data_IF_301602615458
#
_entry.id   IF_301602615458
#
_cell.length_a   1.000
_cell.length_b   1.000
_cell.length_c   1.000
_cell.angle_alpha   90.00
_cell.angle_beta   90.00
_cell.angle_gamma   90.00
#
_symmetry.space_group_name_H-M   'P 1'
#
loop_
_entity.id
_entity.type
_entity.pdbx_description
1 polymer ?
#
# COMPACT_ATOMS: atom_id res chain seq x y z
N UNK A 1 -4.56 17.72 4.43
CA UNK A 1 -4.85 16.24 5.10
C UNK A 1 -3.15 15.87 5.82
N UNK A 2 -2.20 15.21 5.35
CA UNK A 2 -0.81 14.98 5.84
C UNK A 2 -0.19 15.63 6.97
N UNK A 3 0.01 17.19 6.97
CA UNK A 3 0.40 17.80 7.83
C UNK A 3 -1.07 18.18 9.04
N UNK A 4 -1.62 18.26 9.16
CA UNK A 4 -3.17 18.74 9.69
C UNK A 4 -3.37 17.06 10.28
N UNK A 5 -2.94 15.66 10.19
CA UNK A 5 -2.63 14.61 10.52
C UNK A 5 -1.43 13.86 11.61
N UNK A 6 -0.63 15.18 11.22
CA UNK A 6 0.70 14.99 12.06
C UNK A 6 1.66 14.23 11.37
N UNK A 7 1.83 13.64 10.96
CA UNK A 7 2.57 12.31 10.00
C UNK A 7 3.91 13.01 10.10
N UNK A 8 4.93 12.12 9.38
CA UNK A 8 5.94 12.19 9.45
C UNK A 8 6.66 12.81 8.17
N UNK A 9 7.44 13.75 8.26
CA UNK A 9 7.98 14.52 6.93
C UNK A 9 7.89 13.75 5.63
N UNK A 10 8.66 12.27 5.80
CA UNK A 10 8.68 10.97 4.42
C UNK A 10 6.73 11.07 4.15
N UNK A 11 6.37 10.63 4.80
CA UNK A 11 4.70 10.53 4.52
C UNK A 11 4.35 12.08 3.43
N UNK A 12 4.55 13.52 4.68
CA UNK A 12 3.90 14.51 3.69
C UNK A 12 4.20 15.03 2.62
N UNK A 13 6.32 14.47 2.28
CA UNK A 13 6.98 14.51 1.28
C UNK A 13 6.50 13.26 -0.09
N UNK A 14 6.00 12.09 0.72
CA UNK A 14 5.23 11.21 -0.32
C UNK A 14 4.33 11.40 -0.77
N UNK A 15 3.25 11.72 -0.29
CA UNK A 15 1.52 12.73 -1.08
C UNK A 15 2.01 13.60 -1.83
N UNK A 16 3.27 14.40 -2.09
CA UNK A 16 3.34 15.73 -2.46
C UNK A 16 3.87 15.44 -3.53
N UNK A 17 4.56 14.09 -4.22
CA UNK A 17 4.92 13.70 -5.21
C UNK A 17 4.23 12.73 -5.64
N UNK A 18 3.72 11.91 -5.63
CA UNK A 18 3.10 10.47 -5.87
C UNK A 18 2.24 10.55 -7.10
N UNK A 19 1.81 12.15 -7.67
CA UNK A 19 1.00 11.90 -9.08
C UNK A 19 1.86 12.56 -9.76
N UNK A 20 2.95 12.99 -9.55
CA UNK A 20 3.82 13.59 -10.71
C UNK A 20 3.48 12.98 -12.35
N UNK A 21 3.33 11.96 -12.37
CA UNK A 21 3.41 11.06 -13.51
C UNK A 21 2.03 11.40 -14.43
N UNK A 22 0.95 12.15 -14.08
CA UNK A 22 -0.28 12.90 -14.56
C UNK A 22 0.33 13.39 -15.32
N UNK A 23 1.23 14.19 -15.10
CA UNK A 23 1.58 15.49 -15.93
C UNK A 23 2.50 15.05 -17.42
N UNK A 24 2.68 13.77 -17.65
CA UNK A 24 2.98 12.97 -18.60
C UNK A 24 2.00 11.96 -19.05
N UNK A 25 0.46 12.31 -18.71
CA UNK A 25 -0.10 11.58 -19.62
C UNK A 25 -0.41 12.22 -20.82
N UNK A 26 -0.60 11.53 -21.91
CA UNK A 26 -0.81 11.48 -23.42
C UNK A 26 -2.49 12.33 -23.28
N UNK A 27 -2.36 13.34 -24.25
CA UNK A 27 -3.34 14.26 -24.48
C UNK A 27 -5.05 13.14 -24.57
N UNK A 28 -4.62 12.40 -25.82
CA UNK A 28 -5.78 11.54 -26.04
C UNK A 28 -6.29 10.86 -24.73
N UNK A 29 -5.34 10.54 -23.98
CA UNK A 29 -5.81 9.47 -22.81
C UNK A 29 -6.55 10.36 -21.67
N UNK A 30 -6.53 11.51 -21.56
CA UNK A 30 -6.99 12.86 -20.44
C UNK A 30 -8.48 12.42 -20.68
N UNK A 31 -9.11 12.65 -19.23
CA UNK A 31 -8.37 13.15 -18.33
C UNK A 31 -8.42 11.63 -17.18
N UNK A 32 -8.15 10.69 -18.38
CA UNK A 32 -8.40 8.67 -16.94
C UNK A 32 -6.72 8.99 -16.59
N UNK A 33 -5.74 9.32 -16.91
CA UNK A 33 -4.47 9.51 -16.43
C UNK A 33 -3.61 7.74 -16.55
N UNK A 34 -4.32 7.19 -17.42
CA UNK A 34 -3.93 5.88 -17.71
C UNK A 34 -2.26 5.56 -17.43
N UNK A 35 -2.05 4.57 -16.25
CA UNK A 35 -0.63 4.18 -16.27
C UNK A 35 0.86 6.00 -15.58
N UNK A 36 -0.14 6.61 -14.96
CA UNK A 36 0.62 7.70 -14.34
C UNK A 36 1.26 7.04 -13.10
N UNK A 37 1.27 5.93 -12.77
CA UNK A 37 2.28 5.74 -11.13
C UNK A 37 3.39 4.71 -12.19
N UNK A 38 3.05 4.03 -13.16
CA UNK A 38 4.50 3.89 -13.93
C UNK A 38 5.39 4.90 -13.97
N UNK A 39 4.65 6.21 -15.05
CA UNK A 39 5.46 7.17 -15.51
C UNK A 39 5.77 7.99 -14.65
N UNK A 40 5.15 7.85 -13.73
CA UNK A 40 5.54 8.82 -12.30
C UNK A 40 6.72 8.69 -11.42
N UNK A 41 7.15 7.20 -11.42
CA UNK A 41 8.71 6.75 -11.36
C UNK A 41 9.95 7.51 -11.51
N UNK A 42 9.91 7.73 -12.82
CA UNK A 42 11.17 8.38 -13.42
C UNK A 42 11.27 10.25 -12.48
N UNK A 43 10.40 10.81 -12.58
CA UNK A 43 9.90 12.08 -12.57
C UNK A 43 10.12 12.49 -10.83
N UNK A 44 9.62 11.45 -10.16
CA UNK A 44 9.86 11.62 -8.95
C UNK A 44 11.27 10.92 -8.51
N UNK A 45 11.74 10.14 -9.02
CA UNK A 45 13.55 9.74 -8.64
C UNK A 45 13.98 10.97 -8.99
N UNK A 46 13.90 11.73 -9.99
CA UNK A 46 14.46 13.22 -10.66
C UNK A 46 14.62 13.98 -9.52
N UNK A 47 13.64 14.36 -9.12
CA UNK A 47 12.98 15.38 -8.07
C UNK A 47 13.86 14.97 -6.91
N UNK A 48 13.81 14.20 -6.06
CA UNK A 48 14.21 13.46 -5.27
C UNK A 48 15.87 13.41 -5.34
N UNK A 49 16.66 13.09 -6.12
CA UNK A 49 17.89 12.83 -6.70
C UNK A 49 18.54 14.56 -6.79
N UNK A 50 17.28 15.50 -7.14
CA UNK A 50 18.05 16.76 -7.48
C UNK A 50 18.04 18.00 -6.32
N UNK A 51 17.10 17.25 -5.60
CA UNK A 51 16.82 17.75 -4.37
C UNK A 51 17.41 17.17 -2.70
N UNK A 52 18.70 15.81 -2.95
CA UNK A 52 19.29 14.90 -2.23
C UNK A 52 17.98 14.53 -1.15
N UNK A 53 17.08 13.77 -1.32
CA UNK A 53 16.24 13.36 -0.70
C UNK A 53 16.81 12.39 0.41
N UNK A 54 16.55 12.19 1.38
CA UNK A 54 17.03 11.13 2.32
C UNK A 54 16.38 9.73 1.68
N UNK A 55 17.39 8.74 2.12
CA UNK A 55 16.89 7.31 1.17
C UNK A 55 16.07 6.62 1.53
N UNK A 56 15.68 6.96 2.40
CA UNK A 56 13.67 6.39 3.49
C UNK A 56 12.83 7.19 2.92
N UNK A 57 12.87 8.26 2.93
CA UNK A 57 12.59 9.17 2.42
C UNK A 57 11.73 9.18 0.86
N UNK A 58 12.82 8.75 -0.36
CA UNK A 58 12.76 8.26 -1.53
C UNK A 58 12.22 6.81 -1.69
N UNK A 59 12.34 6.28 -0.80
CA UNK A 59 11.92 4.74 -1.21
C UNK A 59 10.48 4.61 -0.93
N UNK A 60 9.71 5.75 0.43
CA UNK A 60 8.55 5.96 0.19
C UNK A 60 7.90 6.62 -0.89
N UNK A 61 8.43 7.84 -1.07
CA UNK A 61 7.93 8.54 -2.44
C UNK A 61 7.88 7.46 -3.81
N UNK A 62 8.60 6.95 -4.04
CA UNK A 62 8.60 6.01 -5.01
C UNK A 62 7.37 4.44 -4.87
N UNK A 63 7.39 4.18 -3.78
CA UNK A 63 6.40 2.95 -3.55
C UNK A 63 4.97 3.78 -3.59
N UNK A 64 4.38 4.74 -2.42
CA UNK A 64 3.44 5.48 -3.15
C UNK A 64 3.30 6.22 -4.28
N UNK A 65 4.37 6.68 -5.53
CA UNK A 65 3.79 6.77 -6.80
C UNK A 65 3.42 5.64 -7.13
N UNK A 66 4.11 4.81 -7.37
CA UNK A 66 4.12 3.25 -8.33
C UNK A 66 3.07 2.37 -7.37
N UNK A 67 2.37 2.79 -6.51
CA UNK A 67 1.45 1.50 -5.66
C UNK A 67 0.32 2.22 -5.49
N UNK A 68 0.14 3.46 -5.12
CA UNK A 68 -1.03 3.95 -4.21
C UNK A 68 -2.45 3.37 -4.59
N UNK A 69 -2.44 3.65 -6.16
CA UNK A 69 -3.83 2.93 -6.81
C UNK A 69 -4.54 1.35 -6.35
N UNK A 70 -3.03 0.80 -6.12
CA UNK A 70 -3.57 -0.83 -5.41
C UNK A 70 -3.54 -0.46 -3.65
N UNK A 71 -3.38 0.63 -2.90
CA UNK A 71 -4.03 0.65 -1.44
C UNK A 71 -5.49 1.26 -1.63
N UNK A 72 -6.03 1.71 -2.92
CA UNK A 72 -7.47 2.34 -2.86
C UNK A 72 -8.17 1.30 -3.34
N UNK A 73 -7.61 0.23 -4.03
CA UNK A 73 -8.27 -1.00 -4.70
C UNK A 73 -7.75 -1.87 -3.52
N UNK A 74 -7.54 -2.25 -2.37
CA UNK A 74 -7.12 -3.32 -1.43
C UNK A 74 -8.41 -4.04 -1.13
N UNK A 75 -9.38 -3.75 -0.97
CA UNK A 75 -10.79 -4.65 -0.97
C UNK A 75 -11.17 -5.23 -1.99
N UNK A 76 -10.96 -4.78 -3.03
CA UNK A 76 -10.91 -5.31 -4.50
C UNK A 76 -9.96 -6.86 -5.19
N UNK A 77 -8.61 -5.88 -4.34
CA UNK A 77 -7.43 -6.94 -4.55
C UNK A 77 -7.77 -8.22 -4.43
N UNK A 78 -7.11 -9.48 -5.64
CA UNK A 78 -6.66 -10.91 -5.40
C UNK A 78 -5.89 -10.83 -3.66
N UNK A 79 -6.34 -11.73 -3.21
CA UNK A 79 -5.38 -12.28 -1.86
C UNK A 79 -3.55 -11.88 -2.00
N UNK A 80 -3.43 -13.02 -3.18
CA UNK A 80 -2.36 -13.34 -4.19
C UNK A 80 -1.35 -11.35 -4.73
N UNK A 81 -2.18 -10.97 -4.99
CA UNK A 81 -2.03 -9.54 -5.32
C UNK A 81 -1.55 -8.32 -4.14
N UNK A 82 -2.33 -8.31 -2.88
CA UNK A 82 -2.15 -8.32 -2.09
C UNK A 82 -1.03 -8.30 -1.35
N UNK A 83 -0.51 -9.79 -1.13
CA UNK A 83 0.53 -10.42 -0.65
C UNK A 83 1.72 -9.83 -1.39
N UNK A 84 1.76 -9.35 -2.65
CA UNK A 84 3.19 -9.24 -3.33
C UNK A 84 3.39 -7.59 -3.15
N UNK A 85 2.12 -7.05 -2.63
CA UNK A 85 2.32 -5.71 -2.42
C UNK A 85 3.11 -5.44 -1.40
N UNK A 86 2.51 -6.19 -0.45
CA UNK A 86 2.69 -6.20 1.10
C UNK A 86 4.50 -6.44 0.88
N UNK A 87 4.81 -7.30 0.13
CA UNK A 87 6.09 -7.84 0.19
C UNK A 87 6.92 -6.56 -0.88
N UNK A 88 6.47 -5.91 -1.39
CA UNK A 88 7.49 -5.06 -2.34
C UNK A 88 7.82 -4.13 -1.08
N UNK A 89 6.34 -3.88 -0.30
CA UNK A 89 6.55 -2.80 1.05
C UNK A 89 7.43 -3.46 2.09
N UNK A 90 8.15 -4.73 2.05
CA UNK A 90 9.27 -5.56 3.24
C UNK A 90 8.08 -5.54 4.12
N UNK A 91 6.92 -5.79 4.35
CA UNK A 91 5.65 -5.83 5.64
C UNK A 91 6.59 -7.06 6.53
N UNK A 92 7.34 -7.89 6.58
CA UNK A 92 7.34 -9.21 7.45
C UNK A 92 8.98 -8.21 8.18
N UNK A 93 9.73 -7.35 7.82
CA UNK A 93 10.49 -7.03 8.43
C UNK A 93 10.76 -5.62 8.69
N UNK A 94 9.80 -4.55 8.36
CA UNK A 94 9.52 -3.09 7.77
C UNK A 94 8.32 -3.07 8.20
N UNK A 95 7.15 -3.27 9.18
CA UNK A 95 6.17 -3.08 9.02
C UNK A 95 5.78 -1.36 9.07
N UNK A 96 6.55 -0.49 9.41
CA UNK A 96 6.07 0.85 9.55
C UNK A 96 6.23 1.47 8.26
N UNK A 97 6.72 0.66 7.49
CA UNK A 97 6.95 0.97 5.78
C UNK A 97 5.59 1.12 5.36
N UNK A 98 4.72 0.11 5.43
CA UNK A 98 3.63 -0.55 5.43
C UNK A 98 2.50 0.80 5.75
N UNK A 99 2.31 1.11 7.29
CA UNK A 99 2.01 1.55 7.97
C UNK A 99 2.28 3.24 7.25
N UNK A 100 3.35 3.70 6.77
CA UNK A 100 3.58 4.78 6.33
C UNK A 100 3.05 4.91 4.81
N UNK A 101 2.92 3.79 3.74
CA UNK A 101 2.30 4.20 2.89
C UNK A 101 0.83 4.33 3.23
N UNK A 102 -0.13 3.51 3.98
CA UNK A 102 -0.83 3.66 3.89
C UNK A 102 -1.92 4.61 4.67
N UNK A 103 -0.80 5.63 5.25
CA UNK A 103 -0.99 7.04 5.67
C UNK A 103 -0.94 7.96 4.66
N UNK A 104 0.06 7.61 3.84
CA UNK A 104 0.03 8.59 2.55
C UNK A 104 -1.31 8.50 1.39
N UNK A 105 -1.41 6.93 1.42
CA UNK A 105 -2.91 7.09 0.11
C UNK A 105 -4.30 7.40 1.21
N UNK A 106 -4.53 7.27 2.55
CA UNK A 106 -5.51 8.03 3.02
C UNK A 106 -5.18 9.20 2.74
N UNK A 107 -4.18 10.00 3.25
CA UNK A 107 -3.74 11.33 2.78
C UNK A 107 -4.17 11.72 1.56
N UNK A 108 -3.94 11.10 0.54
CA UNK A 108 -4.37 11.42 -1.28
C UNK A 108 -6.02 10.91 -1.31
N UNK A 109 -6.58 10.33 -0.73
CA UNK A 109 -7.74 9.49 -1.01
C UNK A 109 -9.04 11.12 -0.15
N UNK A 110 -8.18 11.68 1.01
CA UNK A 110 -8.81 12.63 1.58
C UNK A 110 -8.60 14.34 0.80
N UNK A 111 -7.12 13.99 0.13
CA UNK A 111 -6.78 15.39 -0.17
C UNK A 111 -7.57 16.46 -1.16
N UNK A 112 -8.69 15.43 -1.95
CA UNK A 112 -9.32 16.18 -2.66
C UNK A 112 -10.68 16.76 -2.16
N UNK A 113 -10.70 18.48 -2.80
CA UNK A 113 -11.89 19.30 -1.93
C UNK A 113 -13.12 18.54 -1.93
N UNK A 114 -13.59 18.80 -0.71
CA UNK A 114 -14.59 18.06 -0.71
C UNK A 114 -14.94 16.49 0.02
N UNK A 115 -13.99 15.72 0.35
CA UNK A 115 -13.83 14.56 0.37
C UNK A 115 -12.76 14.66 1.70
N UNK A 116 -12.62 15.41 2.23
CA UNK A 116 -11.44 15.57 3.61
C UNK A 116 -12.19 14.58 4.80
N UNK A 117 -13.39 14.53 4.76
CA UNK A 117 -13.93 13.41 5.61
C UNK A 117 -14.27 11.87 5.24
N UNK A 118 -13.97 11.64 4.03
CA UNK A 118 -14.15 10.46 3.31
C UNK A 118 -13.61 9.29 3.96
N UNK A 119 -14.18 8.31 4.47
CA UNK A 119 -14.03 7.01 5.13
C UNK A 119 -13.51 6.45 3.86
N UNK A 120 -12.49 5.82 4.48
CA UNK A 120 -11.03 5.31 3.89
C UNK A 120 -10.65 3.49 4.75
N UNK A 121 -11.68 2.89 4.52
CA UNK A 121 -12.10 1.48 5.44
C UNK A 121 -10.26 0.86 4.92
N UNK A 122 -10.12 0.82 3.90
CA UNK A 122 -8.84 0.82 3.29
C UNK A 122 -7.74 0.32 4.32
N UNK A 123 -7.40 1.70 4.60
CA UNK A 123 -6.54 1.60 5.85
C UNK A 123 -6.66 0.57 7.21
N UNK A 124 -7.58 0.69 7.71
CA UNK A 124 -8.07 -0.38 8.77
C UNK A 124 -8.16 -1.60 8.34
N UNK A 125 -8.37 -2.05 7.18
CA UNK A 125 -7.93 -3.52 6.55
C UNK A 125 -6.84 -3.67 6.23
N UNK A 126 -5.82 -2.71 6.24
CA UNK A 126 -4.27 -2.66 5.39
C UNK A 126 -3.54 -3.46 6.80
N UNK A 127 -4.00 -2.43 7.95
CA UNK A 127 -3.12 -2.45 9.10
C UNK A 127 -3.38 -3.92 9.72
N UNK A 128 -4.76 -4.35 10.02
CA UNK A 128 -5.23 -5.53 10.50
C UNK A 128 -4.76 -6.63 9.38
N UNK A 129 -4.37 -6.50 8.60
CA UNK A 129 -3.44 -7.54 7.18
C UNK A 129 -2.11 -7.63 7.61
N UNK A 130 -1.16 -6.54 7.78
CA UNK A 130 0.04 -6.59 8.20
C UNK A 130 0.46 -7.43 9.69
N UNK A 131 -0.98 -7.35 10.71
CA UNK A 131 -0.21 -8.27 11.70
C UNK A 131 -0.25 -9.71 11.61
N UNK A 132 -1.75 -9.98 10.79
CA UNK A 132 -2.11 -11.62 10.16
C UNK A 132 -1.13 -12.30 9.48
N UNK A 133 -0.50 -11.20 8.41
CA UNK A 133 0.87 -11.73 7.67
C UNK A 133 1.96 -12.32 8.60
N UNK A 134 2.23 -11.35 9.46
CA UNK A 134 3.14 -11.52 10.22
C UNK A 134 3.05 -12.52 11.60
N UNK A 135 1.79 -12.62 11.49
CA UNK A 135 1.92 -13.88 12.92
C UNK A 135 2.19 -15.17 12.69
N UNK A 136 2.13 -15.18 11.02
CA UNK A 136 2.35 -16.72 10.20
C UNK A 136 4.16 -16.77 10.60
N UNK A 137 4.47 -17.88 11.29
CA UNK A 137 6.03 -18.08 11.45
C UNK A 137 6.14 -19.63 10.78
N UNK A 138 7.27 -19.69 10.56
CA UNK A 138 7.64 -21.38 9.84
C UNK A 138 7.53 -22.47 10.80
N UNK A 139 7.83 -22.05 12.59
CA UNK A 139 7.82 -22.63 13.42
C UNK A 139 6.04 -23.68 13.90
N UNK A 140 4.87 -22.95 12.92
CA UNK A 140 3.53 -23.14 12.66
C UNK A 140 3.33 -23.75 11.95
N UNK A 141 4.22 -24.73 11.01
CA UNK A 141 4.54 -25.04 10.14
C UNK A 141 4.54 -26.62 10.18
N UNK A 142 3.83 -27.79 9.53
CA UNK A 142 3.81 -29.20 9.82
C UNK A 142 5.67 -29.53 9.84
N UNK A 143 5.77 -30.51 10.50
CA UNK A 143 7.60 -30.61 10.90
C UNK A 143 7.97 -31.26 9.58
N UNK A 144 7.44 -32.51 8.50
CA UNK A 144 7.62 -32.72 7.65
C UNK A 144 7.95 -31.67 6.56
N UNK A 145 7.35 -30.39 6.71
CA UNK A 145 8.14 -29.41 5.55
C UNK A 145 9.50 -29.05 5.89
N UNK A 146 10.15 -29.28 4.92
CA UNK A 146 11.78 -29.13 5.24
C UNK A 146 12.36 -28.33 3.85
N UNK A 147 13.53 -27.57 4.05
CA UNK A 147 14.29 -26.60 3.31
C UNK A 147 13.75 -25.35 2.56
N UNK A 148 13.54 -25.69 1.30
CA UNK A 148 12.83 -24.66 0.32
C UNK A 148 11.38 -24.78 0.69
N UNK A 149 10.85 -25.71 0.73
CA UNK A 149 9.14 -25.74 0.67
C UNK A 149 8.43 -25.10 1.81
N UNK A 150 9.42 -24.78 2.90
CA UNK A 150 8.71 -23.77 3.85
C UNK A 150 8.96 -22.30 3.34
N UNK A 151 9.61 -21.55 2.19
CA UNK A 151 9.48 -20.35 1.96
C UNK A 151 7.77 -20.46 0.98
N UNK A 152 7.30 -21.47 0.17
CA UNK A 152 6.68 -21.75 -0.69
C UNK A 152 5.02 -21.93 0.67
N UNK A 153 5.35 -22.94 1.78
CA UNK A 153 4.13 -23.44 2.31
C UNK A 153 4.15 -21.89 2.96
N UNK A 154 4.84 -20.98 3.73
CA UNK A 154 4.50 -19.84 4.11
C UNK A 154 3.80 -18.39 3.35
N UNK A 155 4.01 -18.89 2.14
CA UNK A 155 3.73 -17.62 1.35
C UNK A 155 2.46 -18.19 0.86
N UNK A 156 1.93 -19.52 1.12
CA UNK A 156 0.62 -19.94 0.61
C UNK A 156 -0.57 -20.02 1.86
N UNK A 157 -0.01 -19.58 3.65
CA UNK A 157 -0.39 -19.72 4.09
C UNK A 157 -0.93 -17.82 4.39
N UNK A 158 -0.20 -17.26 3.91
CA UNK A 158 -0.34 -15.81 4.37
C UNK A 158 -1.42 -15.48 3.26
N UNK A 159 -1.23 -15.86 2.09
CA UNK A 159 -2.40 -15.38 0.88
C UNK A 159 -3.88 -16.35 1.68
N UNK A 160 -3.66 -17.61 2.04
CA UNK A 160 -4.93 -18.02 2.82
C UNK A 160 -5.54 -16.88 3.74
N UNK A 161 -5.18 -16.65 4.74
CA UNK A 161 -4.97 -15.80 5.63
C UNK A 161 -5.45 -14.22 5.69
N UNK A 162 -4.84 -14.04 4.15
CA UNK A 162 -5.66 -12.59 3.78
C UNK A 162 -7.19 -13.34 3.48
N UNK A 163 -7.01 -14.06 2.27
CA UNK A 163 -8.61 -14.34 1.71
C UNK A 163 -9.38 -14.60 2.76
N UNK A 164 -9.32 -15.41 3.83
CA UNK A 164 -10.11 -15.57 4.86
C UNK A 164 -10.85 -14.68 5.63
N UNK A 165 -9.79 -13.79 6.38
CA UNK A 165 -9.57 -12.25 6.81
C UNK A 165 -10.40 -11.17 5.87
N UNK A 166 -10.29 -11.34 4.41
CA UNK A 166 -10.76 -10.32 3.30
C UNK A 166 -12.69 -10.53 3.59
N UNK A 167 -12.92 -12.17 3.48
CA UNK A 167 -14.17 -12.58 3.48
C UNK A 167 -14.99 -11.73 4.77
N UNK A 168 -14.19 -11.71 6.03
CA UNK A 168 -14.94 -11.67 7.26
C UNK A 168 -14.91 -10.24 7.14
N UNK A 169 -13.74 -9.17 6.97
CA UNK A 169 -13.82 -8.24 7.17
C UNK A 169 -14.94 -7.31 6.13
N UNK A 170 -15.21 -7.87 5.32
CA UNK A 170 -16.37 -7.54 4.33
C UNK A 170 -17.69 -7.53 4.33
N UNK A 171 -17.96 -8.60 5.55
CA UNK A 171 -19.20 -9.28 5.88
C UNK A 171 -19.23 -8.63 7.18
N UNK A 172 -18.40 -8.17 7.92
CA UNK A 172 -18.53 -7.00 9.16
C UNK A 172 -19.11 -6.12 8.62
N UNK A 173 -18.46 -5.38 7.63
CA UNK A 173 -18.89 -4.13 6.96
C UNK A 173 -19.85 -4.05 6.47
N UNK A 174 -20.51 -4.47 6.20
CA UNK A 174 -22.23 -4.76 5.20
C UNK A 174 -22.88 -4.80 6.83
N UNK A 175 -23.08 -5.45 7.50
CA UNK A 175 -24.06 -5.29 8.70
C UNK A 175 -23.35 -4.34 8.99
N UNK A 176 -22.43 -3.76 9.20
CA UNK A 176 -22.94 -2.10 10.14
C UNK A 176 -23.25 -0.64 9.50
N UNK A 177 -23.86 -1.09 8.11
CA UNK A 177 -24.26 -0.24 7.20
C UNK A 177 -25.60 -0.68 7.03
N UNK A 178 -26.20 -1.61 7.83
CA UNK A 178 -27.81 -1.94 7.92
C UNK A 178 -28.66 -1.20 8.97
#
# INVERSE_FOLDING_TARGET
>A
QACQANYSLDVRFAVLVHDLGKALTPTDILPRHIMHEERGVKPVTAVCDRLKVPATTKQLALAVCKEHLKCHQALTLKPGTLWRLLQRLDVLRRPERVEAFVQACECDSRGRLGLENRPYPQASYMYQVIEIVRSIKAQDLPPEIQGPDIGEMLIQRRIEAIATFKADFLSSQSSNQL
#
